data_IF_477300693616
#
_entry.id   IF_477300693616
#
_cell.length_a   1.000
_cell.length_b   1.000
_cell.length_c   1.000
_cell.angle_alpha   90.00
_cell.angle_beta   90.00
_cell.angle_gamma   90.00
#
_symmetry.space_group_name_H-M   'P 1'
#
loop_
_entity.id
_entity.type
_entity.pdbx_description
1 polymer ?
#
# COMPACT_ATOMS: atom_id res chain seq x y z
N UNK A 1 -3.76 -1.61 17.64
CA UNK A 1 -3.35 -3.06 16.85
C UNK A 1 -4.45 -3.32 16.09
N UNK A 2 -3.91 -3.36 14.76
CA UNK A 2 -4.53 -3.64 13.42
C UNK A 2 -5.48 -5.19 13.50
N UNK A 3 -6.85 -5.27 13.30
CA UNK A 3 -7.25 -6.55 13.58
C UNK A 3 -6.74 -7.47 12.73
N UNK A 4 -6.06 -8.92 13.09
CA UNK A 4 -6.43 -9.80 12.58
C UNK A 4 -7.40 -10.34 11.32
N UNK A 5 -7.30 -9.95 10.95
CA UNK A 5 -8.45 -9.82 9.50
C UNK A 5 -8.13 -10.89 8.46
N UNK A 6 -8.51 -12.18 8.44
CA UNK A 6 -7.91 -13.43 7.52
C UNK A 6 -7.92 -13.10 5.77
N UNK A 7 -7.92 -11.49 5.71
CA UNK A 7 -7.50 -11.19 4.32
C UNK A 7 -6.72 -11.44 3.39
N UNK A 8 -5.79 -12.41 3.58
CA UNK A 8 -4.77 -12.90 3.26
C UNK A 8 -3.93 -11.67 2.57
N UNK A 9 -3.33 -10.45 3.62
CA UNK A 9 -2.68 -9.36 3.32
C UNK A 9 -1.45 -9.59 4.19
N UNK A 10 -0.13 -9.67 4.14
CA UNK A 10 0.84 -9.14 4.43
C UNK A 10 1.11 -7.94 5.77
N UNK A 11 1.38 -7.64 6.84
CA UNK A 11 1.34 -6.86 7.26
C UNK A 11 1.78 -5.47 6.55
N UNK A 12 2.62 -5.73 5.64
CA UNK A 12 3.22 -4.83 4.97
C UNK A 12 2.10 -4.46 3.76
N UNK A 13 1.63 -5.03 2.83
CA UNK A 13 0.54 -4.64 2.33
C UNK A 13 -0.97 -4.04 2.71
N UNK A 14 -1.02 -4.43 4.21
CA UNK A 14 -2.36 -4.19 5.08
C UNK A 14 -1.46 -2.19 5.27
N UNK A 15 -0.20 -2.03 5.66
CA UNK A 15 0.49 -0.74 5.97
C UNK A 15 0.12 0.14 4.74
N UNK A 16 0.46 -0.34 3.20
CA UNK A 16 0.50 0.37 2.12
C UNK A 16 -1.21 0.72 1.69
N UNK A 17 -2.07 -0.43 2.19
CA UNK A 17 -3.54 0.26 1.97
C UNK A 17 -4.01 1.06 3.38
N UNK A 18 -3.08 1.01 4.34
CA UNK A 18 -3.99 1.91 5.51
C UNK A 18 -3.21 3.57 5.28
N UNK A 19 -1.92 3.63 4.89
CA UNK A 19 -1.45 4.56 4.24
C UNK A 19 -1.89 5.28 2.69
N UNK A 20 -2.22 5.11 1.88
CA UNK A 20 -3.36 5.21 1.00
C UNK A 20 -4.43 5.64 1.34
N UNK A 21 -5.81 4.61 1.70
CA UNK A 21 -6.90 5.43 2.71
C UNK A 21 -6.58 6.97 3.51
N UNK A 22 -5.69 6.63 4.24
CA UNK A 22 -5.82 7.70 4.54
C UNK A 22 -4.89 8.84 4.23
N UNK A 23 -4.15 8.79 3.23
CA UNK A 23 -3.81 10.15 2.14
C UNK A 23 -5.09 10.57 1.11
N UNK A 24 -5.81 9.22 0.82
CA UNK A 24 -6.99 9.50 0.19
C UNK A 24 -8.09 10.95 1.18
N UNK A 25 -8.39 10.28 2.07
CA UNK A 25 -9.13 11.23 2.67
C UNK A 25 -8.60 12.27 3.18
N UNK A 26 -7.36 12.94 3.45
CA UNK A 26 -6.72 14.15 3.66
C UNK A 26 -6.55 14.59 2.50
N UNK A 27 -6.94 14.15 0.83
CA UNK A 27 -6.81 14.94 -0.08
C UNK A 27 -8.11 14.78 -0.36
N UNK A 28 -9.20 14.36 0.11
CA UNK A 28 -10.44 14.99 -0.16
C UNK A 28 -11.24 13.77 -1.56
N UNK A 29 -10.52 12.51 -1.18
CA UNK A 29 -10.73 10.97 -1.68
C UNK A 29 -10.00 11.35 -3.60
N UNK A 30 -9.41 12.51 -3.96
CA UNK A 30 -8.11 12.63 -4.93
C UNK A 30 -7.35 11.54 -4.62
N UNK A 31 -6.56 11.21 -6.33
CA UNK A 31 -5.68 10.42 -6.82
C UNK A 31 -4.79 10.60 -5.35
N UNK A 32 -4.10 9.71 -4.81
CA UNK A 32 -2.66 9.98 -4.26
C UNK A 32 -1.43 9.67 -5.13
N UNK A 33 -0.33 10.25 -5.05
CA UNK A 33 0.90 10.28 -6.19
C UNK A 33 1.63 9.19 -5.83
N UNK A 34 2.18 7.72 -5.84
CA UNK A 34 2.98 7.29 -5.81
C UNK A 34 3.78 7.47 -4.94
N UNK A 35 4.68 7.86 -5.12
CA UNK A 35 5.83 8.53 -4.42
C UNK A 35 5.80 9.03 -3.16
N UNK A 36 4.11 10.34 -2.88
CA UNK A 36 3.82 10.75 -1.83
C UNK A 36 3.48 9.11 -1.01
N UNK A 37 2.60 8.03 -1.49
CA UNK A 37 2.27 6.84 -0.88
C UNK A 37 3.73 6.18 -0.40
N UNK A 38 4.82 5.98 -1.62
CA UNK A 38 6.04 5.16 -0.78
C UNK A 38 6.90 6.59 0.40
N UNK A 39 6.99 7.82 0.17
CA UNK A 39 6.85 8.63 2.05
C UNK A 39 6.15 8.04 3.14
N UNK A 40 4.96 7.80 3.16
CA UNK A 40 3.95 7.27 3.92
C UNK A 40 4.46 6.13 4.22
N UNK A 41 4.61 5.31 3.66
CA UNK A 41 4.49 4.07 3.95
C UNK A 41 6.11 3.31 4.71
N UNK A 42 7.05 4.75 4.27
CA UNK A 42 8.59 4.33 4.70
C UNK A 42 8.46 4.54 6.06
N UNK A 43 7.62 5.60 6.09
CA UNK A 43 7.66 5.98 7.91
C UNK A 43 7.23 4.63 8.98
N UNK A 44 6.79 3.51 8.32
CA UNK A 44 6.04 2.87 9.24
C UNK A 44 6.15 1.32 9.30
N UNK A 45 7.40 1.08 7.75
CA UNK A 45 8.29 -0.52 7.64
C UNK A 45 9.38 -0.25 6.64
N UNK A 46 10.35 -0.51 7.04
CA UNK A 46 11.43 -0.83 6.21
C UNK A 46 10.75 -1.42 5.12
N UNK A 47 10.22 -0.89 3.84
CA UNK A 47 10.69 -1.63 2.13
C UNK A 47 11.31 -0.79 1.22
N UNK A 48 11.94 -1.50 0.69
CA UNK A 48 12.12 -0.59 -1.11
C UNK A 48 11.05 -0.57 -1.79
N UNK A 49 11.70 0.41 -3.05
CA UNK A 49 10.44 0.80 -3.91
C UNK A 49 9.91 -0.63 -4.22
N UNK A 50 11.23 -1.27 -4.84
CA UNK A 50 10.80 -2.65 -5.85
C UNK A 50 9.82 -3.47 -5.17
N UNK A 51 9.97 -3.78 -4.04
CA UNK A 51 8.45 -4.34 -3.13
C UNK A 51 7.29 -3.84 -3.01
N UNK A 52 7.76 -2.04 -2.81
CA UNK A 52 6.32 -1.59 -3.17
C UNK A 52 5.50 -1.61 -4.55
N UNK A 53 6.30 -0.82 -5.61
CA UNK A 53 5.74 -1.64 -6.67
C UNK A 53 5.12 -3.17 -6.98
N UNK A 54 5.73 -3.85 -6.34
CA UNK A 54 5.40 -5.66 -6.70
C UNK A 54 3.99 -6.20 -5.51
N UNK A 55 4.17 -5.25 -4.29
CA UNK A 55 2.90 -5.17 -3.94
C UNK A 55 1.62 -4.24 -4.68
N UNK A 56 2.07 -3.22 -5.41
CA UNK A 56 1.12 -2.68 -5.92
C UNK A 56 0.84 -3.31 -7.06
N UNK A 57 0.89 -3.76 -7.72
CA UNK A 57 0.96 -4.71 -9.13
C UNK A 57 -0.08 -6.12 -8.37
N UNK A 58 0.65 -6.40 -7.71
CA UNK A 58 -0.59 -7.47 -6.88
C UNK A 58 -1.87 -7.52 -6.65
N UNK A 59 -1.92 -5.87 -6.19
CA UNK A 59 -3.32 -5.18 -5.58
C UNK A 59 -4.26 -4.67 -7.63
N UNK A 60 -3.33 -4.75 -8.02
CA UNK A 60 -4.52 -4.35 -9.16
C UNK A 60 -4.66 -5.95 -10.26
N UNK A 61 -3.93 -6.99 -9.56
CA UNK A 61 -4.64 -7.96 -10.37
C UNK A 61 -3.74 -8.89 -11.57
N UNK A 62 -2.46 -7.28 -11.46
CA UNK A 62 -1.39 -8.05 -12.83
C UNK A 62 -0.62 -9.31 -12.13
N UNK A 63 -0.82 -10.31 -12.51
CA UNK A 63 -0.67 -11.81 -12.22
C UNK A 63 0.20 -11.68 -13.55
N UNK A 64 1.64 -12.10 -13.42
CA UNK A 64 2.79 -12.06 -14.68
C UNK A 64 2.78 -13.15 -15.23
N UNK A 65 1.44 -14.13 -15.32
CA UNK A 65 1.28 -15.19 -15.62
C UNK A 65 0.57 -14.96 -16.90
N UNK A 66 1.11 -14.21 -18.04
CA UNK A 66 0.66 -14.24 -19.33
C UNK A 66 2.28 -14.53 -20.29
#
# INVERSE_FOLDING_TARGET
>A
DLPDVRDGLTRRERVVLWCLSELQKERGERHVPTAMLYGSVAEYVDMSVEEMQGILVRFVGYDRRL
#
